data_IF_208606010918
#
_entry.id   IF_208606010918
#
_cell.length_a   1.000
_cell.length_b   1.000
_cell.length_c   1.000
_cell.angle_alpha   90.00
_cell.angle_beta   90.00
_cell.angle_gamma   90.00
#
_symmetry.space_group_name_H-M   'P 1'
#
loop_
_entity.id
_entity.type
_entity.pdbx_description
1 polymer ?
#
# COMPACT_ATOMS: atom_id res chain seq x y z
N UNK A 1 -19.49 2.89 -17.56
CA UNK A 1 -19.44 2.01 -16.41
C UNK A 1 -17.99 2.09 -16.47
N UNK A 2 -17.17 1.89 -14.94
CA UNK A 2 -15.30 1.97 -15.24
C UNK A 2 -15.33 0.10 -14.97
N UNK A 3 -14.74 -0.35 -15.69
CA UNK A 3 -14.01 -2.03 -14.96
C UNK A 3 -13.83 -1.72 -14.08
N UNK A 4 -14.02 -2.77 -13.32
CA UNK A 4 -14.15 -3.40 -11.61
C UNK A 4 -12.28 -3.22 -11.72
N UNK A 5 -12.26 -3.09 -10.78
CA UNK A 5 -10.09 -2.74 -10.40
C UNK A 5 -9.68 -4.02 -10.10
N UNK A 6 -8.51 -4.78 -10.49
CA UNK A 6 -7.94 -5.64 -10.55
C UNK A 6 -7.78 -6.15 -8.91
N UNK A 7 -7.60 -7.46 -9.05
CA UNK A 7 -7.28 -7.79 -7.09
C UNK A 7 -5.87 -7.56 -7.32
N UNK A 8 -5.54 -7.29 -5.98
CA UNK A 8 -4.31 -6.87 -5.17
C UNK A 8 -3.15 -8.22 -6.13
N UNK A 9 -3.29 -9.32 -5.27
CA UNK A 9 -3.01 -10.41 -6.26
C UNK A 9 -2.32 -9.94 -7.24
N UNK A 10 -3.11 -9.78 -8.66
CA UNK A 10 -2.37 -9.40 -9.85
C UNK A 10 -1.39 -8.49 -9.90
N UNK A 11 -1.11 -7.41 -9.33
CA UNK A 11 -0.59 -6.47 -9.53
C UNK A 11 0.42 -6.54 -8.51
N UNK A 12 1.12 -7.29 -6.92
CA UNK A 12 1.88 -7.35 -6.64
C UNK A 12 2.09 -8.56 -6.58
N UNK A 13 3.81 -9.21 -5.77
CA UNK A 13 4.62 -10.20 -5.88
C UNK A 13 4.19 -10.81 -5.09
N UNK A 14 3.54 -10.38 -4.24
CA UNK A 14 3.20 -10.69 -2.40
C UNK A 14 1.97 -11.75 -2.84
N UNK A 15 2.26 -13.20 -2.31
CA UNK A 15 1.01 -14.17 -2.05
C UNK A 15 1.09 -15.02 -0.82
N UNK A 16 -0.28 -14.92 -0.69
CA UNK A 16 -0.57 -15.97 0.39
C UNK A 16 -0.43 -15.21 1.90
N UNK A 17 0.36 -15.55 2.64
CA UNK A 17 0.33 -14.67 4.03
C UNK A 17 1.30 -13.17 3.76
N UNK A 18 1.62 -12.88 3.18
CA UNK A 18 2.55 -12.27 2.47
C UNK A 18 1.85 -11.48 2.17
N UNK A 19 0.83 -11.39 1.80
CA UNK A 19 -0.20 -10.48 1.03
C UNK A 19 -1.31 -9.75 2.13
N UNK A 20 -1.05 -8.67 2.73
CA UNK A 20 -2.22 -8.30 3.57
C UNK A 20 -3.78 -7.64 2.86
N UNK A 21 -3.17 -6.86 1.76
CA UNK A 21 -4.01 -6.11 1.26
C UNK A 21 -5.17 -7.27 0.04
N UNK A 22 -6.79 -7.29 0.77
CA UNK A 22 -7.56 -7.90 -0.36
C UNK A 22 -8.30 -7.65 -1.03
N UNK A 23 -8.29 -6.09 -1.15
CA UNK A 23 -9.52 -5.35 -2.12
C UNK A 23 -8.74 -3.81 -2.27
N UNK A 24 -8.88 -3.92 -3.73
CA UNK A 24 -8.82 -2.03 -3.44
C UNK A 24 -10.51 -1.84 -4.12
N UNK A 25 -10.45 -0.67 -3.03
CA UNK A 25 -11.59 0.19 -3.13
C UNK A 25 -11.68 1.34 -3.96
N UNK A 26 -11.08 1.93 -4.37
CA UNK A 26 -11.01 3.09 -5.25
C UNK A 26 -9.16 3.95 -5.52
N UNK A 27 -9.60 4.18 -6.81
CA UNK A 27 -7.64 5.09 -6.95
C UNK A 27 -8.32 6.37 -8.10
N UNK A 28 -7.84 7.51 -7.62
CA UNK A 28 -8.56 8.85 -8.49
C UNK A 28 -7.66 9.13 -9.47
N UNK A 29 -6.28 8.66 -9.15
CA UNK A 29 -5.04 8.80 -9.95
C UNK A 29 -4.26 9.51 -8.91
N UNK A 30 -4.22 9.99 -7.75
CA UNK A 30 -3.39 10.41 -6.98
C UNK A 30 -3.52 9.35 -5.74
N UNK A 31 -4.64 9.24 -5.09
CA UNK A 31 -4.76 8.49 -4.12
C UNK A 31 -5.34 6.70 -4.14
N UNK A 32 -5.13 5.52 -4.01
CA UNK A 32 -5.71 4.64 -3.54
C UNK A 32 -6.15 4.34 -2.23
N UNK A 33 -7.11 3.47 -1.91
CA UNK A 33 -7.99 3.38 -0.97
C UNK A 33 -8.27 1.74 -1.29
N UNK A 34 -7.69 0.55 -0.33
CA UNK A 34 -8.13 -0.86 -0.08
C UNK A 34 -8.19 -0.58 1.53
N UNK A 35 -8.20 -2.11 1.60
CA UNK A 35 -8.27 -3.00 2.20
C UNK A 35 -7.95 -4.30 2.87
N UNK A 36 -8.00 -4.83 3.76
CA UNK A 36 -8.08 -6.22 4.83
C UNK A 36 -8.76 -6.32 5.67
N UNK A 37 -9.45 -7.64 5.50
CA UNK A 37 -9.84 -8.14 6.34
C UNK A 37 -9.56 -8.51 7.88
N UNK A 38 -10.22 -8.87 9.00
CA UNK A 38 -10.10 -9.12 10.35
C UNK A 38 -9.06 -9.97 9.87
N UNK A 39 -7.98 -10.11 11.01
CA UNK A 39 -6.74 -10.51 11.18
C UNK A 39 -5.86 -9.73 12.64
N UNK A 40 -5.41 -10.66 13.32
CA UNK A 40 -4.25 -9.98 14.58
C UNK A 40 -3.11 -9.82 13.66
N UNK A 41 -2.93 -8.50 13.43
CA UNK A 41 -1.19 -8.21 12.98
C UNK A 41 -0.88 -7.73 13.89
N UNK A 42 0.29 -7.70 14.17
CA UNK A 42 1.13 -7.16 14.50
C UNK A 42 1.73 -5.30 13.45
N UNK A 43 2.55 -4.49 14.23
CA UNK A 43 2.47 -3.51 13.43
C UNK A 43 3.17 -3.07 12.15
N UNK A 44 4.35 -4.51 12.41
CA UNK A 44 5.08 -4.43 10.65
C UNK A 44 4.55 -5.40 9.52
N UNK A 45 3.13 -5.97 10.39
CA UNK A 45 2.42 -6.29 9.31
C UNK A 45 1.31 -5.39 8.55
N UNK A 46 0.88 -4.21 9.51
CA UNK A 46 0.31 -2.91 9.09
C UNK A 46 1.58 -2.18 7.78
N UNK A 47 2.54 -2.30 8.74
CA UNK A 47 3.32 -1.26 7.36
C UNK A 47 3.78 -2.19 5.95
N UNK A 48 3.63 -3.42 6.13
CA UNK A 48 3.61 -4.38 5.22
C UNK A 48 2.80 -3.98 3.98
N UNK A 49 1.08 -3.64 4.70
CA UNK A 49 -0.22 -3.62 3.90
C UNK A 49 -0.09 -1.87 3.52
N UNK A 50 0.43 -1.21 4.17
CA UNK A 50 1.12 -0.05 3.61
C UNK A 50 1.85 0.18 2.66
N UNK A 51 3.12 -0.91 2.38
CA UNK A 51 4.06 -0.89 1.19
C UNK A 51 2.80 -1.58 0.04
N UNK A 52 2.51 -2.09 0.71
CA UNK A 52 1.53 -3.02 -0.70
C UNK A 52 0.43 -2.20 -1.50
N UNK A 53 -0.09 -1.26 -0.44
CA UNK A 53 -0.70 -0.19 -1.10
C UNK A 53 -0.21 0.80 -1.90
N UNK A 54 1.20 1.45 -1.17
CA UNK A 54 1.84 2.28 -2.12
C UNK A 54 2.43 1.31 -3.75
N UNK A 55 2.90 0.28 -3.63
CA UNK A 55 3.21 -0.27 -5.01
C UNK A 55 1.98 -0.39 -5.92
N UNK A 56 0.75 -0.77 -5.05
CA UNK A 56 -0.45 -1.07 -6.26
C UNK A 56 -0.59 0.94 -6.68
N UNK A 57 -0.87 1.56 -5.88
CA UNK A 57 -1.11 3.45 -6.17
C UNK A 57 0.43 3.57 -7.77
N UNK A 58 1.87 2.99 -7.49
CA UNK A 58 2.25 3.55 -8.08
C UNK A 58 2.02 2.05 -9.61
N UNK A 59 1.79 1.15 -9.55
CA UNK A 59 1.48 0.05 -10.21
C UNK A 59 0.16 0.79 -11.23
N UNK A 60 -0.62 1.38 -10.73
CA UNK A 60 -2.08 1.64 -11.16
C UNK A 60 -1.83 2.83 -12.18
N UNK A 61 -0.91 3.75 -11.77
CA UNK A 61 -0.89 4.88 -12.70
C UNK A 61 -0.40 5.20 -14.25
N UNK A 62 -0.78 5.15 -15.29
CA UNK A 62 0.00 5.34 -16.21
C UNK A 62 1.34 6.10 -16.26
N UNK A 63 2.36 4.87 -17.06
CA UNK A 63 3.33 4.62 -16.79
C UNK A 63 4.30 4.92 -15.33
N UNK A 64 3.33 4.17 -14.63
CA UNK A 64 3.83 3.80 -13.11
C UNK A 64 4.47 2.89 -13.06
N UNK A 65 5.22 2.07 -11.74
CA UNK A 65 5.83 1.22 -11.85
C UNK A 65 5.73 -0.16 -11.84
N UNK A 66 6.09 -1.06 -12.62
CA UNK A 66 5.86 -2.41 -12.32
C UNK A 66 5.54 -3.38 -11.15
N UNK A 67 4.42 -4.37 -10.92
CA UNK A 67 4.12 -4.92 -9.88
C UNK A 67 5.23 -5.47 -9.30
N UNK A 68 6.61 -5.61 -10.04
CA UNK A 68 7.50 -6.27 -8.93
C UNK A 68 8.59 -4.79 -8.52
N UNK A 69 7.89 -3.41 -8.40
CA UNK A 69 8.75 -3.28 -7.57
C UNK A 69 8.98 -2.92 -6.20
N UNK A 70 10.16 -2.60 -5.67
CA UNK A 70 10.63 -2.50 -3.95
C UNK A 70 10.86 -1.56 -3.42
N UNK A 71 10.65 -1.67 -2.31
CA UNK A 71 10.35 -0.45 -1.09
C UNK A 71 11.98 -0.12 -1.07
N UNK A 72 12.33 1.46 -1.30
CA UNK A 72 13.86 1.72 -1.12
C UNK A 72 14.52 2.01 -0.25
N UNK A 73 12.89 3.13 1.24
CA UNK A 73 12.93 3.74 2.04
C UNK A 73 11.48 3.34 2.73
N UNK A 74 11.65 3.64 3.43
CA UNK A 74 10.40 3.89 5.15
C UNK A 74 10.95 5.14 5.61
N UNK A 75 10.24 5.91 5.77
CA UNK A 75 10.50 7.46 6.07
C UNK A 75 9.41 7.81 7.20
N UNK A 76 9.53 8.68 8.26
CA UNK A 76 8.96 9.42 9.44
C UNK A 76 7.61 8.56 9.65
N UNK A 77 8.09 7.15 10.21
CA UNK A 77 6.67 6.06 10.27
C UNK A 77 6.72 6.29 11.88
N UNK A 78 5.11 6.37 12.22
CA UNK A 78 4.72 6.64 13.39
C UNK A 78 3.47 5.21 13.91
N UNK A 79 4.19 4.83 14.81
CA UNK A 79 3.01 3.62 15.01
C UNK A 79 2.70 3.81 16.07
N UNK A 80 0.54 3.97 16.26
CA UNK A 80 0.20 4.23 17.08
C UNK A 80 -0.82 3.66 17.36
N UNK A 81 -0.11 1.62 17.01
CA UNK A 81 -1.25 0.77 17.88
C UNK A 81 -0.20 -0.41 17.69
N UNK A 82 0.38 -1.05 18.70
CA UNK A 82 1.49 -2.03 18.53
C UNK A 82 1.24 -3.20 17.94
N UNK A 83 -0.33 -3.26 17.79
CA UNK A 83 -0.98 -4.93 17.08
C UNK A 83 -2.75 -3.95 16.73
N UNK A 84 -3.24 -4.48 15.60
CA UNK A 84 -5.15 -4.99 15.37
C UNK A 84 -5.19 -5.85 15.18
N UNK A 85 -6.27 -6.75 15.62
CA UNK A 85 -7.38 -7.82 15.16
C UNK A 85 -8.48 -7.64 14.15
N UNK A 86 -9.03 -5.88 14.35
CA UNK A 86 -9.81 -5.72 13.13
C UNK A 86 -9.36 -5.27 11.79
N UNK A 87 -10.93 -4.84 10.87
CA UNK A 87 -10.59 -4.92 9.67
C UNK A 87 -9.87 -3.52 9.25
N UNK A 88 -8.71 -3.70 8.40
CA UNK A 88 -7.41 -2.26 7.93
C UNK A 88 -8.46 -1.84 7.06
N UNK A 89 -8.19 -0.49 6.93
CA UNK A 89 -8.28 0.43 5.70
C UNK A 89 -7.14 1.35 5.48
N UNK A 90 -6.54 1.00 3.96
CA UNK A 90 -5.21 1.65 3.58
C UNK A 90 -5.55 2.93 2.93
N UNK A 91 -4.43 3.73 3.03
CA UNK A 91 -4.69 4.59 2.12
C UNK A 91 -3.06 5.12 1.29
N UNK A 92 -2.81 5.29 0.37
CA UNK A 92 -1.46 5.51 -0.47
C UNK A 92 -1.85 6.56 -0.99
N UNK A 93 -1.20 7.99 -1.18
CA UNK A 93 -1.18 8.71 -2.08
C UNK A 93 0.08 9.21 -2.46
N UNK A 94 0.23 9.14 -4.01
CA UNK A 94 1.38 9.11 -4.38
C UNK A 94 1.58 10.70 -4.63
N UNK A 95 2.74 11.25 -3.87
CA UNK A 95 3.52 12.49 -3.70
C UNK A 95 4.01 13.42 -4.57
N UNK A 96 5.51 12.52 -5.00
CA UNK A 96 5.83 12.89 -6.13
C UNK A 96 6.92 11.67 -6.76
N UNK A 97 7.16 11.83 -8.26
CA UNK A 97 8.16 10.81 -8.55
C UNK A 97 9.87 11.12 -8.65
N UNK A 98 10.58 11.28 -8.19
CA UNK A 98 11.98 11.43 -8.55
C UNK A 98 12.76 10.49 -9.26
N UNK A 99 13.34 10.67 -10.22
CA UNK A 99 14.22 10.00 -11.30
C UNK A 99 12.84 8.76 -11.84
N UNK A 100 13.52 7.64 -10.90
CA UNK A 100 12.44 6.32 -11.10
C UNK A 100 12.14 5.93 -10.01
N UNK A 101 12.08 6.78 -8.74
CA UNK A 101 11.37 6.35 -7.63
C UNK A 101 10.15 7.05 -7.59
N UNK A 102 9.24 6.03 -6.87
CA UNK A 102 7.65 7.38 -6.76
C UNK A 102 7.85 6.86 -4.91
N UNK A 103 7.52 8.10 -4.78
CA UNK A 103 7.46 8.62 -3.14
C UNK A 103 5.50 8.54 -2.79
N UNK A 104 5.44 7.69 -1.64
CA UNK A 104 3.79 7.69 -1.52
C UNK A 104 3.81 7.79 0.14
N UNK A 105 2.98 8.87 0.46
CA UNK A 105 2.21 9.29 1.30
C UNK A 105 1.25 7.91 1.90
N UNK A 106 1.69 7.19 3.13
CA UNK A 106 0.62 6.39 3.67
C UNK A 106 0.24 6.22 4.98
N UNK A 107 -1.36 5.70 4.90
CA UNK A 107 -1.69 5.88 6.04
C UNK A 107 -2.37 4.27 6.21
N UNK A 108 -2.93 4.09 7.67
CA UNK A 108 -3.46 2.33 7.79
C UNK A 108 -4.39 3.10 8.96
N UNK A 109 -5.55 2.96 8.65
CA UNK A 109 -6.94 2.92 10.14
C UNK A 109 -7.88 1.37 10.11
N UNK A 110 -8.27 1.38 11.70
CA UNK A 110 -9.34 0.52 11.85
C UNK A 110 -10.84 1.16 10.62
N UNK A 111 -11.83 0.44 10.54
CA UNK A 111 -12.97 0.59 10.60
C UNK A 111 -13.74 1.87 11.16
N UNK A 112 -13.23 2.03 12.56
CA UNK A 112 -13.27 3.74 12.82
C UNK A 112 -12.72 4.97 12.27
N UNK A 113 -11.75 4.66 11.24
CA UNK A 113 -11.20 5.35 11.05
C UNK A 113 -9.85 6.29 11.98
N UNK A 114 -9.84 5.21 13.05
CA UNK A 114 -8.57 5.54 14.48
C UNK A 114 -7.34 5.25 13.08
N UNK A 115 -6.63 6.44 12.66
CA UNK A 115 -5.01 6.00 12.60
C UNK A 115 -4.23 4.87 13.32
N UNK A 116 -3.86 3.91 12.70
CA UNK A 116 -3.01 2.93 13.86
C UNK A 116 -1.48 2.84 13.18
N UNK A 117 -0.91 3.67 11.97
CA UNK A 117 0.18 4.14 11.30
C UNK A 117 -0.21 4.57 10.38
N UNK A 118 1.35 5.36 10.14
CA UNK A 118 1.76 6.33 9.08
C UNK A 118 3.17 6.42 8.58
N UNK A 119 2.85 7.22 7.36
CA UNK A 119 4.70 7.29 6.77
C UNK A 119 4.71 7.65 5.94
N UNK A 120 6.05 7.46 5.00
CA UNK A 120 6.34 7.96 3.80
C UNK A 120 6.99 6.64 2.91
N UNK A 121 6.69 5.92 2.04
CA UNK A 121 7.21 4.51 1.52
C UNK A 121 7.63 5.37 0.10
N UNK A 122 8.65 5.09 -0.25
CA UNK A 122 9.53 5.41 -1.60
C UNK A 122 9.90 3.77 -2.53
N UNK A 123 9.37 4.02 -3.23
CA UNK A 123 9.34 2.72 -4.22
C UNK A 123 10.77 2.96 -5.12
N UNK A 124 11.20 1.68 -5.55
CA UNK A 124 12.01 1.32 -6.78
C UNK A 124 11.65 0.49 -8.04
N UNK A 125 12.05 1.09 -9.10
CA UNK A 125 11.62 -0.33 -10.12
C UNK A 125 12.45 -1.40 -9.80
N UNK A 126 12.04 -2.75 -9.76
CA UNK A 126 12.64 -4.05 -9.97
C UNK A 126 14.27 -3.69 -10.69
N UNK A 127 15.24 -4.39 -10.41
CA UNK A 127 15.98 -3.73 -10.98
C UNK A 127 16.04 -5.02 -12.48
N UNK A 128 16.45 -4.56 -13.58
CA UNK A 128 16.16 -5.68 -14.57
C UNK A 128 16.91 -6.04 -14.96
N UNK A 129 16.65 -7.63 -14.98
CA UNK A 129 17.65 -9.36 -14.47
C UNK A 129 18.42 -9.30 -16.03
#
# INVERSE_FOLDING_TARGET
MSAPAPAPAALLRHRGRALVVDAIDGFDGATLRCRAGAARRPWPALLEGAAQAAGLAAGLRPGGLSRHALVAEYRDVRVHAAAHAGPLRFAARLERRVLHFWRCRVEVRDAAGTLLLEGTVTLAPEPAS
#
